data_IF_763472212580
#
_entry.id   IF_763472212580
#
_cell.length_a   1.000
_cell.length_b   1.000
_cell.length_c   1.000
_cell.angle_alpha   90.00
_cell.angle_beta   90.00
_cell.angle_gamma   90.00
#
_symmetry.space_group_name_H-M   'P 1'
#
loop_
_entity.id
_entity.type
_entity.pdbx_description
1 polymer ?
#
# COMPACT_ATOMS: atom_id res chain seq x y z
N UNK A 1 -61.69 -2.09 51.53
CA UNK A 1 -60.60 -1.12 50.80
C UNK A 1 -59.74 -2.15 50.64
N UNK A 2 -59.64 -1.87 49.05
CA UNK A 2 -58.69 -2.83 48.12
C UNK A 2 -57.54 -1.87 47.64
N UNK A 3 -56.58 -2.09 47.82
CA UNK A 3 -55.49 -1.74 47.64
C UNK A 3 -54.75 -1.62 46.44
N UNK A 4 -54.57 -1.19 45.26
CA UNK A 4 -54.42 -1.90 43.59
C UNK A 4 -52.69 -1.41 43.84
N UNK A 5 -52.17 -2.44 43.38
CA UNK A 5 -50.84 -2.30 43.47
C UNK A 5 -50.84 -2.13 42.02
N UNK A 6 -49.59 -0.69 41.63
CA UNK A 6 -48.97 -0.55 40.22
C UNK A 6 -47.91 -0.95 39.76
N UNK A 7 -47.32 -2.04 38.66
CA UNK A 7 -45.86 -2.45 38.51
C UNK A 7 -45.17 -1.41 37.20
N UNK A 8 -44.65 -0.41 37.65
CA UNK A 8 -43.81 0.16 36.47
C UNK A 8 -42.79 -1.07 36.20
N UNK A 9 -43.26 -1.09 34.64
CA UNK A 9 -42.46 -1.14 33.69
C UNK A 9 -41.36 -1.06 33.46
N UNK A 10 -40.14 -1.17 33.85
CA UNK A 10 -38.73 0.18 33.52
C UNK A 10 -38.74 -0.86 32.13
N UNK A 11 -38.79 -0.57 30.37
CA UNK A 11 -38.46 -0.73 29.24
C UNK A 11 -37.34 0.05 28.59
N UNK A 12 -36.08 -1.19 28.88
CA UNK A 12 -34.73 -1.19 28.83
C UNK A 12 -35.07 -1.15 26.95
N UNK A 13 -34.92 0.27 26.75
CA UNK A 13 -34.07 0.41 24.98
C UNK A 13 -32.80 0.03 25.11
N UNK A 14 -32.63 -0.84 24.43
CA UNK A 14 -31.47 -1.20 23.44
C UNK A 14 -31.35 -0.38 22.56
N UNK A 15 -30.42 1.01 23.16
CA UNK A 15 -30.05 1.65 21.37
C UNK A 15 -28.98 0.90 21.18
N UNK A 16 -29.17 -0.07 19.84
CA UNK A 16 -28.23 -0.15 19.43
C UNK A 16 -27.94 0.48 18.34
N UNK A 17 -26.68 0.93 19.09
CA UNK A 17 -25.93 1.27 18.22
C UNK A 17 -25.16 1.34 17.00
N UNK A 18 -25.19 2.12 15.88
CA UNK A 18 -24.68 1.79 14.46
C UNK A 18 -23.87 0.68 13.89
N UNK A 19 -24.64 -0.90 14.18
CA UNK A 19 -23.47 -1.48 13.71
C UNK A 19 -23.03 -1.27 12.09
N UNK A 20 -21.51 -1.07 12.38
CA UNK A 20 -20.39 -0.56 11.67
C UNK A 20 -20.63 -1.88 10.77
N UNK A 21 -21.13 -1.93 9.77
CA UNK A 21 -21.23 -2.89 8.44
C UNK A 21 -19.29 -3.06 8.21
N UNK A 22 -18.52 -4.28 8.52
CA UNK A 22 -17.32 -4.78 7.72
C UNK A 22 -16.23 -4.38 7.95
N UNK A 23 -15.94 -3.42 9.84
CA UNK A 23 -14.94 -3.75 10.35
C UNK A 23 -14.61 -4.51 11.18
N UNK A 24 -13.69 -5.53 10.97
CA UNK A 24 -14.00 -6.74 12.00
C UNK A 24 -13.69 -6.17 13.56
N UNK A 25 -12.92 -7.36 14.34
CA UNK A 25 -12.12 -6.90 15.59
C UNK A 25 -10.82 -6.58 15.59
N UNK A 26 -10.06 -5.42 16.82
CA UNK A 26 -9.08 -5.28 16.23
C UNK A 26 -7.97 -6.52 15.99
N UNK A 27 -7.17 -6.58 16.01
CA UNK A 27 -5.95 -7.93 15.31
C UNK A 27 -5.27 -7.77 16.48
N UNK A 28 -4.59 -9.09 16.61
CA UNK A 28 -3.60 -9.17 17.94
C UNK A 28 -2.07 -9.73 17.48
N UNK A 29 -1.13 -9.79 18.13
CA UNK A 29 -0.31 -10.30 17.94
C UNK A 29 0.59 -9.34 17.17
N UNK A 30 0.51 -8.02 17.72
CA UNK A 30 1.67 -6.93 17.31
C UNK A 30 1.96 -6.16 18.20
N UNK A 31 2.71 -5.48 18.35
CA UNK A 31 2.79 -4.64 19.66
C UNK A 31 2.36 -3.40 18.98
N UNK A 32 1.58 -2.29 20.25
CA UNK A 32 1.80 -1.12 19.72
C UNK A 32 2.69 -0.08 19.20
N UNK A 33 2.37 0.32 18.09
CA UNK A 33 3.28 1.03 17.24
C UNK A 33 2.99 2.61 17.15
N UNK A 34 4.14 3.42 17.29
CA UNK A 34 3.86 4.79 17.30
C UNK A 34 4.10 5.22 15.83
N UNK A 35 4.81 4.72 14.94
CA UNK A 35 5.11 5.55 14.08
C UNK A 35 5.42 4.14 12.65
N UNK A 36 4.61 4.41 11.63
CA UNK A 36 4.75 2.99 10.54
C UNK A 36 5.36 3.69 9.21
N UNK A 37 5.94 3.54 8.84
CA UNK A 37 6.34 4.06 7.08
C UNK A 37 6.17 3.28 6.33
N UNK A 38 5.31 2.64 5.10
CA UNK A 38 5.41 1.95 4.47
C UNK A 38 5.84 2.95 2.77
N UNK A 39 6.89 2.26 2.51
CA UNK A 39 7.76 2.41 0.99
C UNK A 39 7.23 1.57 0.05
N UNK A 40 6.89 1.91 -0.79
CA UNK A 40 5.81 1.21 -1.67
C UNK A 40 7.24 1.04 -3.03
N UNK A 41 7.05 0.14 -3.55
CA UNK A 41 7.98 -0.19 -5.18
C UNK A 41 7.48 -0.92 -6.04
N UNK A 42 7.86 -1.09 -6.98
CA UNK A 42 6.87 -1.56 -8.53
C UNK A 42 7.88 -2.60 -8.98
N UNK A 43 6.34 -3.20 -9.60
CA UNK A 43 6.87 -4.20 -10.88
C UNK A 43 8.30 -5.52 -10.74
N UNK A 44 8.27 -5.75 -9.42
CA UNK A 44 9.61 -6.69 -9.63
C UNK A 44 9.39 -7.73 -8.73
N UNK A 45 9.84 -9.08 -9.75
CA UNK A 45 9.11 -10.37 -8.55
C UNK A 45 10.36 -10.27 -7.47
N UNK A 46 10.22 -10.99 -6.62
CA UNK A 46 10.78 -11.70 -5.70
C UNK A 46 12.24 -11.88 -6.02
N UNK A 47 11.93 -12.97 -6.96
CA UNK A 47 13.50 -13.44 -7.96
C UNK A 47 14.31 -12.59 -8.56
N UNK A 48 13.80 -10.96 -8.88
CA UNK A 48 13.95 -10.20 -9.81
C UNK A 48 15.23 -9.36 -8.74
N UNK A 49 14.99 -8.97 -7.78
CA UNK A 49 15.54 -8.14 -6.45
C UNK A 49 16.37 -9.03 -5.68
N UNK A 50 15.64 -9.87 -5.09
CA UNK A 50 16.88 -11.29 -4.44
C UNK A 50 18.06 -12.02 -5.32
N UNK A 51 18.96 -10.92 -4.61
CA UNK A 51 20.56 -11.68 -5.46
C UNK A 51 20.85 -10.85 -6.75
N UNK A 52 20.18 -9.77 -7.01
CA UNK A 52 20.23 -8.81 -7.97
C UNK A 52 21.59 -7.96 -7.71
N UNK A 53 22.47 -7.44 -8.30
CA UNK A 53 24.00 -6.81 -8.02
C UNK A 53 23.36 -5.47 -8.41
N UNK A 54 22.37 -5.37 -8.84
CA UNK A 54 21.76 -3.57 -8.84
C UNK A 54 21.01 -3.87 -8.12
N UNK A 55 20.42 -4.28 -7.07
CA UNK A 55 19.92 -3.93 -5.97
C UNK A 55 20.85 -4.47 -4.28
N UNK A 56 21.90 -4.15 -4.78
CA UNK A 56 22.71 -4.01 -3.16
C UNK A 56 22.11 -3.71 -2.37
N UNK A 57 21.51 -2.57 -1.74
CA UNK A 57 21.06 -2.10 -0.91
C UNK A 57 19.83 -2.72 -0.14
N UNK A 58 18.80 -2.99 -0.99
CA UNK A 58 17.96 -3.75 -0.61
C UNK A 58 18.22 -5.15 -0.43
N UNK A 59 19.11 -5.98 -1.04
CA UNK A 59 19.72 -7.13 -0.74
C UNK A 59 20.12 -7.40 0.73
N UNK A 60 20.74 -5.98 1.21
CA UNK A 60 21.65 -6.38 2.37
C UNK A 60 20.94 -5.53 3.75
N UNK A 61 19.70 -5.22 3.14
CA UNK A 61 18.71 -4.57 4.03
C UNK A 61 17.87 -5.27 4.59
N UNK A 62 17.56 -6.45 3.37
CA UNK A 62 16.34 -7.42 3.61
C UNK A 62 17.11 -8.98 4.50
N UNK A 63 18.74 -8.78 4.67
CA UNK A 63 19.18 -9.97 5.52
C UNK A 63 19.38 -8.66 7.20
N UNK A 64 19.50 -7.41 7.40
CA UNK A 64 19.73 -7.36 8.33
C UNK A 64 18.32 -7.00 9.28
N UNK A 65 17.63 -6.40 8.51
CA UNK A 65 16.10 -6.11 8.80
C UNK A 65 15.36 -7.68 9.06
N UNK A 66 14.26 -7.49 9.52
CA UNK A 66 13.32 -8.79 9.41
C UNK A 66 12.74 -8.78 7.57
N UNK A 67 12.60 -10.17 7.37
CA UNK A 67 12.18 -10.35 5.70
C UNK A 67 11.50 -11.53 5.65
N UNK A 68 10.05 -10.86 4.99
CA UNK A 68 9.30 -12.13 4.30
C UNK A 68 9.48 -12.90 3.16
N UNK A 69 10.03 -13.72 3.06
CA UNK A 69 10.51 -14.62 1.54
C UNK A 69 9.60 -15.69 1.17
N UNK A 70 8.11 -14.84 2.04
CA UNK A 70 6.95 -16.07 1.27
C UNK A 70 5.33 -14.82 1.28
N UNK A 71 6.21 -13.82 0.80
CA UNK A 71 4.83 -12.73 0.57
C UNK A 71 4.19 -12.64 -0.75
N UNK A 72 2.91 -12.36 -0.90
CA UNK A 72 2.55 -12.72 -2.15
C UNK A 72 1.57 -11.17 -2.61
N UNK A 73 2.16 -10.09 -3.63
CA UNK A 73 1.28 -9.64 -4.03
C UNK A 73 -0.24 -9.85 -4.09
N UNK A 74 -1.62 -9.20 -4.19
CA UNK A 74 -2.78 -9.62 -4.89
C UNK A 74 -3.60 -9.73 -6.29
N UNK A 75 -2.79 -9.17 -6.96
CA UNK A 75 -3.60 -8.34 -8.76
C UNK A 75 -2.82 -7.61 -9.39
N UNK A 76 -3.40 -7.41 -10.27
CA UNK A 76 -2.53 -6.52 -11.65
C UNK A 76 -4.04 -5.80 -11.68
N UNK A 77 -3.82 -4.70 -12.14
CA UNK A 77 -2.68 -3.68 -12.38
C UNK A 77 -2.09 -3.30 -10.67
N UNK A 78 -1.18 -2.50 -10.98
CA UNK A 78 -0.49 -1.75 -9.86
C UNK A 78 -1.42 -0.75 -8.56
N UNK A 79 -2.65 -0.42 -8.95
CA UNK A 79 -3.85 0.25 -8.71
C UNK A 79 -4.33 -0.48 -7.81
N UNK A 80 -5.05 -1.71 -8.15
CA UNK A 80 -5.62 -2.93 -7.69
C UNK A 80 -4.76 -2.88 -6.19
N UNK A 81 -3.87 -3.20 -6.16
CA UNK A 81 -2.53 -3.30 -5.19
C UNK A 81 -2.22 -2.33 -4.06
N UNK A 82 -2.68 -1.12 -4.56
CA UNK A 82 -2.19 0.14 -4.10
C UNK A 82 -3.89 0.17 -2.96
N UNK A 83 -4.75 -0.01 -3.49
CA UNK A 83 -5.96 0.01 -3.02
C UNK A 83 -6.17 -1.01 -1.88
N UNK A 84 -5.99 -2.27 -2.43
CA UNK A 84 -5.73 -3.58 -0.99
C UNK A 84 -5.02 -3.24 -0.02
N UNK A 85 -3.43 -2.37 0.17
CA UNK A 85 -2.50 -1.92 0.83
C UNK A 85 -3.12 -0.74 1.77
N UNK A 86 -3.89 0.09 1.39
CA UNK A 86 -4.39 0.69 2.38
C UNK A 86 -6.21 0.70 2.72
N UNK A 87 -6.51 -0.24 1.96
CA UNK A 87 -8.07 -0.39 2.45
C UNK A 87 -8.79 -2.12 2.21
N UNK A 88 -7.91 -2.68 1.89
CA UNK A 88 -7.88 -4.25 2.07
C UNK A 88 -8.87 -4.52 1.19
N UNK A 89 -9.11 -3.82 0.07
CA UNK A 89 -10.03 -4.58 -1.17
C UNK A 89 -9.72 -3.79 -2.33
N UNK A 90 -9.82 -3.87 -3.52
CA UNK A 90 -9.69 -3.72 -4.73
C UNK A 90 -11.15 -2.39 -4.69
N UNK A 91 -11.95 -2.48 -3.93
CA UNK A 91 -13.41 -1.98 -4.46
C UNK A 91 -14.34 -2.02 -5.75
N UNK A 92 -14.06 -3.35 -5.93
CA UNK A 92 -14.55 -3.12 -7.72
C UNK A 92 -13.59 -2.54 -9.20
N UNK A 93 -12.07 -1.75 -8.83
CA UNK A 93 -10.97 -1.18 -9.29
C UNK A 93 -10.09 -2.26 -9.78
N UNK A 94 -10.11 -2.48 -11.19
CA UNK A 94 -9.44 -3.39 -11.79
C UNK A 94 -8.46 -2.86 -12.90
N UNK A 95 -7.76 -1.62 -12.94
CA UNK A 95 -7.38 -0.87 -14.05
C UNK A 95 -6.74 0.21 -13.31
N UNK A 96 -5.80 0.57 -13.78
CA UNK A 96 -4.74 1.96 -13.80
C UNK A 96 -5.37 3.45 -14.23
N UNK A 97 -6.64 3.61 -14.34
CA UNK A 97 -7.81 4.54 -14.35
C UNK A 97 -7.17 5.40 -13.69
N UNK A 98 -7.19 6.63 -13.83
CA UNK A 98 -7.46 8.00 -13.16
C UNK A 98 -8.94 8.10 -12.29
N UNK A 99 -8.37 8.80 -10.65
CA UNK A 99 -9.76 8.73 -10.26
C UNK A 99 -10.79 9.78 -11.42
N UNK A 100 -12.18 9.70 -10.99
CA UNK A 100 -12.95 10.76 -11.40
C UNK A 100 -12.93 11.89 -10.16
N UNK A 101 -12.52 12.94 -10.80
CA UNK A 101 -12.32 13.85 -9.23
C UNK A 101 -13.81 14.64 -9.11
N UNK A 102 -14.21 14.71 -7.64
CA UNK A 102 -15.24 15.38 -6.98
C UNK A 102 -16.31 15.04 -7.72
N UNK A 103 -16.21 13.80 -8.42
CA UNK A 103 -17.82 13.57 -9.46
C UNK A 103 -19.31 13.51 -8.15
N UNK A 104 -19.66 13.64 -7.81
CA UNK A 104 -21.13 13.34 -6.76
C UNK A 104 -22.04 12.72 -7.89
N UNK A 105 -22.11 12.52 -8.93
CA UNK A 105 -23.17 11.97 -9.75
C UNK A 105 -22.51 10.47 -10.01
N UNK A 106 -21.10 10.16 -10.30
CA UNK A 106 -20.79 8.80 -10.26
C UNK A 106 -20.92 7.68 -9.10
N UNK A 107 -21.50 6.44 -9.68
CA UNK A 107 -21.95 5.35 -9.18
C UNK A 107 -20.88 4.62 -8.42
N UNK A 108 -21.07 4.48 -7.34
CA UNK A 108 -19.78 3.84 -6.93
C UNK A 108 -19.53 2.25 -7.12
N UNK A 109 -18.40 2.34 -7.12
CA UNK A 109 -17.89 0.62 -7.64
C UNK A 109 -18.15 -0.55 -6.87
N UNK A 110 -18.25 -0.23 -5.22
CA UNK A 110 -19.54 -1.36 -4.54
C UNK A 110 -20.58 -1.13 -4.59
N UNK A 111 -21.61 -0.91 -5.39
CA UNK A 111 -22.61 -0.60 -6.01
C UNK A 111 -22.85 -2.14 -6.86
N UNK A 112 -22.07 -2.43 -7.84
CA UNK A 112 -22.05 -3.64 -8.35
C UNK A 112 -21.08 -5.07 -8.35
N UNK A 113 -19.81 -4.20 -7.79
CA UNK A 113 -18.79 -5.25 -7.81
C UNK A 113 -17.87 -5.08 -8.97
N UNK A 114 -17.70 -4.02 -10.03
CA UNK A 114 -17.08 -4.13 -11.16
C UNK A 114 -16.82 -2.30 -10.67
N UNK A 115 -16.18 -1.72 -11.82
CA UNK A 115 -15.46 -0.63 -12.51
C UNK A 115 -16.67 0.25 -12.60
N UNK A 116 -16.94 1.20 -11.62
CA UNK A 116 -17.96 2.55 -12.23
C UNK A 116 -17.17 3.48 -12.77
N UNK A 117 -17.60 3.80 -14.27
CA UNK A 117 -16.98 5.25 -15.18
C UNK A 117 -18.16 6.11 -15.37
N UNK A 118 -17.30 7.09 -15.29
CA UNK A 118 -17.86 8.17 -15.70
C UNK A 118 -18.11 8.63 -17.67
N UNK A 119 -16.73 8.43 -17.79
CA UNK A 119 -16.46 8.42 -19.39
C UNK A 119 -16.26 7.57 -19.72
N UNK A 120 -17.09 7.17 -20.90
CA UNK A 120 -17.05 5.99 -21.72
C UNK A 120 -16.15 5.43 -22.40
N UNK A 121 -15.49 6.64 -23.24
CA UNK A 121 -14.07 6.75 -24.11
C UNK A 121 -12.73 6.98 -23.35
N UNK A 122 -12.49 7.32 -22.26
CA UNK A 122 -11.58 7.28 -21.24
C UNK A 122 -11.89 6.88 -19.43
N UNK A 123 -12.45 5.85 -19.35
CA UNK A 123 -13.05 5.65 -18.04
C UNK A 123 -12.10 6.16 -17.07
N UNK A 124 -12.59 7.04 -16.26
CA UNK A 124 -12.22 7.50 -15.04
C UNK A 124 -12.71 6.85 -13.94
N UNK A 125 -12.23 5.93 -12.80
CA UNK A 125 -12.38 5.29 -12.02
C UNK A 125 -13.42 6.14 -10.90
N UNK A 126 -14.63 6.36 -10.61
CA UNK A 126 -15.50 6.95 -9.65
C UNK A 126 -15.28 6.78 -8.23
N UNK A 127 -15.38 8.04 -7.09
CA UNK A 127 -15.02 7.89 -6.41
C UNK A 127 -15.27 6.92 -5.55
N UNK A 128 -14.49 5.93 -4.74
CA UNK A 128 -15.03 4.94 -3.81
C UNK A 128 -15.57 5.24 -2.45
N UNK A 129 -16.88 4.65 -2.36
CA UNK A 129 -17.40 5.46 -0.98
C UNK A 129 -18.47 4.41 -0.37
N UNK A 130 -19.26 4.74 0.34
CA UNK A 130 -20.20 3.81 1.02
C UNK A 130 -20.10 2.35 1.07
N UNK A 131 -20.90 1.75 1.21
CA UNK A 131 -20.59 -0.22 1.07
C UNK A 131 -21.64 -0.88 0.37
N UNK A 132 -20.60 -2.52 -0.02
CA UNK A 132 -21.36 -2.85 -1.01
C UNK A 132 -20.68 -3.95 -1.54
N UNK A 133 -20.17 -4.65 -2.94
CA UNK A 133 -19.49 -5.52 -3.22
C UNK A 133 -18.59 -5.51 -4.02
N UNK A 134 -17.07 -5.68 -4.08
CA UNK A 134 -15.86 -5.59 -4.75
C UNK A 134 -15.99 -6.48 -5.64
N UNK A 135 -14.91 -6.89 -6.49
CA UNK A 135 -14.70 -7.83 -7.56
C UNK A 135 -14.11 -8.79 -7.10
N UNK A 136 -13.72 -10.02 -7.95
CA UNK A 136 -12.84 -11.13 -7.25
C UNK A 136 -12.01 -10.26 -7.86
N UNK A 137 -10.54 -10.46 -7.02
CA UNK A 137 -9.25 -10.05 -7.45
C UNK A 137 -8.93 -10.81 -8.82
N UNK A 138 -8.36 -10.68 -10.06
CA UNK A 138 -7.90 -10.89 -10.90
C UNK A 138 -6.58 -11.29 -10.47
N UNK A 139 -5.81 -12.50 -11.48
CA UNK A 139 -4.41 -12.92 -11.92
C UNK A 139 -3.65 -11.65 -12.40
N UNK A 140 -4.63 -11.26 -13.29
CA UNK A 140 -4.43 -10.45 -14.74
C UNK A 140 -4.95 -9.07 -15.15
N UNK A 141 -4.11 -8.39 -15.35
CA UNK A 141 -4.54 -6.77 -15.87
C UNK A 141 -5.73 -7.41 -17.10
N UNK A 142 -6.94 -6.65 -16.99
CA UNK A 142 -7.79 -6.66 -18.41
C UNK A 142 -7.43 -5.14 -18.84
N UNK A 143 -6.86 -4.34 -18.93
CA UNK A 143 -6.75 -2.80 -19.25
C UNK A 143 -5.71 -2.68 -20.24
N UNK A 144 -4.19 -2.56 -19.82
CA UNK A 144 -3.70 -2.24 -20.60
C UNK A 144 -1.90 -2.55 -20.96
N UNK A 145 -1.52 -3.39 -19.99
CA UNK A 145 -0.19 -3.10 -19.86
C UNK A 145 0.31 -4.62 -20.71
N UNK A 146 0.11 -6.07 -20.20
CA UNK A 146 0.01 -6.94 -21.41
C UNK A 146 -1.53 -7.84 -20.98
N UNK A 147 -2.36 -7.71 -22.16
CA UNK A 147 -3.29 -9.02 -22.11
C UNK A 147 -2.70 -10.41 -22.51
N UNK A 148 -2.29 -11.01 -21.15
CA UNK A 148 -1.96 -12.61 -21.49
C UNK A 148 -3.14 -13.34 -21.51
N UNK A 149 -3.61 -14.18 -23.04
CA UNK A 149 -4.75 -14.36 -22.97
C UNK A 149 -4.79 -15.94 -22.23
N UNK A 150 -3.86 -16.58 -21.92
CA UNK A 150 -3.78 -17.76 -21.39
C UNK A 150 -3.25 -18.05 -19.58
N UNK A 151 -3.01 -17.37 -18.68
CA UNK A 151 -2.66 -17.65 -17.43
C UNK A 151 -4.11 -17.56 -16.81
N UNK A 152 -4.05 -18.90 -15.76
CA UNK A 152 -5.35 -18.65 -15.20
C UNK A 152 -5.18 -17.31 -14.38
N UNK A 153 -6.31 -17.34 -13.44
CA UNK A 153 -6.13 -16.73 -12.42
C UNK A 153 -5.82 -17.31 -11.19
N UNK A 154 -4.31 -16.58 -10.67
CA UNK A 154 -3.69 -17.55 -9.80
C UNK A 154 -3.18 -16.16 -9.05
N UNK A 155 -3.84 -15.69 -8.23
CA UNK A 155 -2.86 -14.86 -7.07
C UNK A 155 -4.24 -14.64 -5.81
N UNK A 156 -3.32 -15.34 -4.94
CA UNK A 156 -4.14 -15.19 -3.95
C UNK A 156 -3.32 -15.42 -2.54
N UNK A 157 -3.62 -15.11 -1.18
CA UNK A 157 -2.53 -15.41 0.06
C UNK A 157 -2.03 -16.21 -0.17
N UNK A 158 -1.64 -17.79 -0.64
CA UNK A 158 -1.13 -18.43 -0.39
C UNK A 158 -0.34 -18.83 -2.12
N UNK A 159 -0.42 -17.62 -3.08
CA UNK A 159 -0.29 -17.40 -4.16
C UNK A 159 -0.95 -18.58 -5.32
N UNK A 160 -1.72 -19.07 -4.82
CA UNK A 160 -2.35 -19.99 -5.86
C UNK A 160 -3.79 -19.94 -6.26
N UNK A 161 -5.04 -18.91 -5.48
CA UNK A 161 -5.75 -18.95 -5.98
C UNK A 161 -6.46 -17.83 -5.90
N UNK A 162 -7.62 -17.31 -7.17
CA UNK A 162 -7.86 -16.16 -6.88
C UNK A 162 -8.76 -15.85 -5.26
N UNK A 163 -9.12 -14.40 -4.81
CA UNK A 163 -9.69 -14.21 -4.06
C UNK A 163 -11.15 -14.14 -4.33
N UNK A 164 -12.58 -14.49 -3.80
CA UNK A 164 -13.64 -14.06 -3.86
C UNK A 164 -13.75 -13.16 -4.01
N UNK A 165 -14.74 -12.30 -4.83
CA UNK A 165 -15.24 -10.83 -4.05
C UNK A 165 -16.64 -10.83 -2.87
N UNK A 166 -16.14 -10.14 -1.85
CA UNK A 166 -16.93 -9.61 -0.43
C UNK A 166 -17.96 -8.70 -1.17
N UNK A 167 -19.10 -9.48 -0.45
CA UNK A 167 -20.45 -8.95 -0.37
C UNK A 167 -20.58 -7.24 0.38
N UNK A 168 -19.84 -7.23 1.05
CA UNK A 168 -19.63 -6.16 2.31
C UNK A 168 -19.00 -5.14 2.83
N UNK A 169 -18.38 -4.94 1.36
CA UNK A 169 -16.84 -4.27 1.30
C UNK A 169 -17.05 -2.73 1.86
N UNK A 170 -16.34 -2.24 2.77
CA UNK A 170 -16.72 -0.85 2.95
C UNK A 170 -15.49 -0.21 2.11
N UNK A 171 -16.35 1.17 2.03
CA UNK A 171 -15.51 1.95 1.04
C UNK A 171 -14.31 3.12 1.98
N UNK A 172 -13.29 2.64 2.57
CA UNK A 172 -12.66 3.07 3.62
C UNK A 172 -11.36 2.61 3.16
N UNK A 173 -10.22 3.49 4.13
CA UNK A 173 -8.95 3.18 4.18
C UNK A 173 -8.41 3.09 5.77
N UNK A 174 -7.03 3.01 6.05
CA UNK A 174 -6.70 3.39 7.09
C UNK A 174 -6.52 4.38 7.45
N UNK A 175 -6.73 5.56 6.28
CA UNK A 175 -6.44 6.97 6.33
C UNK A 175 -7.88 7.44 7.29
N UNK A 176 -8.66 6.93 6.78
CA UNK A 176 -10.02 7.10 7.63
C UNK A 176 -10.09 6.28 9.04
N UNK A 177 -9.75 5.33 9.27
CA UNK A 177 -10.03 5.04 10.83
C UNK A 177 -8.84 5.51 11.45
N UNK A 178 -7.77 6.40 10.84
CA UNK A 178 -6.66 6.86 12.10
C UNK A 178 -7.35 8.71 12.25
N UNK A 179 -7.93 8.98 10.83
CA UNK A 179 -8.52 10.18 11.50
C UNK A 179 -9.56 9.86 12.54
N UNK A 180 -10.83 9.03 12.47
CA UNK A 180 -11.73 8.77 13.45
C UNK A 180 -11.06 8.66 14.56
N UNK A 181 -9.83 8.07 14.86
CA UNK A 181 -9.39 8.37 16.34
C UNK A 181 -8.48 9.00 16.75
N UNK A 182 -8.34 10.23 15.74
CA UNK A 182 -7.27 11.31 16.18
C UNK A 182 -5.98 11.00 15.89
N UNK A 183 -5.46 10.13 15.12
CA UNK A 183 -4.38 9.94 14.50
C UNK A 183 -4.36 10.53 13.19
N UNK A 184 -2.89 10.35 13.42
CA UNK A 184 -2.43 11.44 12.11
C UNK A 184 -1.73 10.71 10.89
N UNK A 185 -1.94 10.75 9.22
CA UNK A 185 -1.73 10.17 8.44
C UNK A 185 -1.29 11.09 7.44
N UNK A 186 -0.10 10.83 6.66
CA UNK A 186 0.01 11.40 5.14
C UNK A 186 0.27 10.26 4.06
N UNK A 187 0.13 10.74 2.50
CA UNK A 187 0.41 10.02 1.57
C UNK A 187 1.54 11.05 1.05
N UNK A 188 2.64 10.78 1.07
CA UNK A 188 4.11 11.48 0.47
C UNK A 188 4.61 10.94 -0.87
N UNK A 189 4.50 12.00 -1.59
CA UNK A 189 4.32 11.02 -3.34
C UNK A 189 5.53 12.26 -3.76
N UNK A 190 6.44 11.33 -4.72
CA UNK A 190 7.70 11.99 -5.20
C UNK A 190 7.03 12.68 -6.09
N UNK A 191 8.01 13.73 -6.79
CA UNK A 191 7.18 14.54 -7.97
C UNK A 191 5.63 15.14 -8.05
N UNK A 192 4.83 15.29 -7.03
CA UNK A 192 3.52 15.86 -6.81
C UNK A 192 3.99 16.95 -7.49
N UNK A 193 2.98 16.96 -7.94
CA UNK A 193 2.66 18.21 -9.21
C UNK A 193 2.82 19.63 -7.72
N UNK A 194 3.35 20.96 -8.50
CA UNK A 194 3.08 22.06 -7.60
C UNK A 194 1.46 22.10 -7.37
N UNK A 195 0.64 21.93 -7.69
CA UNK A 195 -0.45 22.49 -8.45
C UNK A 195 -1.99 21.58 -6.97
N UNK A 196 -0.85 20.20 -6.52
CA UNK A 196 -1.10 19.63 -5.95
C UNK A 196 -2.03 18.62 -6.14
N UNK A 197 -2.69 17.42 -5.24
CA UNK A 197 -2.80 16.26 -5.94
C UNK A 197 -4.21 15.96 -7.17
N UNK A 198 -4.53 17.14 -6.47
CA UNK A 198 -6.51 17.37 -7.51
C UNK A 198 -5.99 17.95 -8.65
N UNK A 199 -4.93 18.80 -8.98
CA UNK A 199 -4.56 19.35 -10.75
C UNK A 199 -4.00 18.27 -11.22
N UNK A 200 -3.73 16.74 -10.87
CA UNK A 200 -3.68 15.72 -12.08
C UNK A 200 -4.82 14.71 -12.16
N UNK A 201 -5.21 14.38 -12.89
CA UNK A 201 -6.67 14.11 -13.93
C UNK A 201 -6.33 12.93 -14.48
N UNK A 202 -5.70 12.27 -14.57
CA UNK A 202 -4.85 11.30 -15.31
C UNK A 202 -3.87 10.48 -14.52
N UNK A 203 -3.23 9.02 -15.15
CA UNK A 203 -2.22 8.48 -14.63
C UNK A 203 -1.15 8.73 -14.12
N UNK A 204 -0.62 9.50 -15.28
CA UNK A 204 0.52 10.45 -14.98
C UNK A 204 0.49 12.03 -14.74
N UNK A 205 1.08 12.43 -13.19
CA UNK A 205 1.07 13.75 -13.44
C UNK A 205 2.07 14.36 -13.65
N UNK A 206 2.51 15.06 -13.86
CA UNK A 206 3.21 15.85 -14.91
C UNK A 206 4.35 16.45 -13.96
N UNK A 207 5.82 16.57 -14.08
CA UNK A 207 6.21 17.04 -13.76
C UNK A 207 7.72 17.84 -14.92
N UNK A 208 8.45 18.75 -14.26
CA UNK A 208 9.21 19.13 -15.21
C UNK A 208 10.19 18.57 -14.85
N UNK A 209 10.97 17.46 -16.04
CA UNK A 209 11.97 16.63 -15.55
C UNK A 209 13.95 17.40 -16.01
N UNK A 210 14.33 18.59 -14.89
CA UNK A 210 15.47 18.79 -14.64
C UNK A 210 16.61 18.35 -14.02
N UNK A 211 16.07 17.07 -13.25
CA UNK A 211 17.09 16.91 -11.95
C UNK A 211 17.69 15.97 -12.01
N UNK A 212 16.83 14.83 -12.52
CA UNK A 212 17.44 13.28 -12.52
C UNK A 212 18.58 13.25 -13.07
N UNK A 213 19.15 13.89 -13.88
CA UNK A 213 20.76 13.69 -14.97
C UNK A 213 21.41 14.61 -14.64
N UNK A 214 22.63 14.35 -14.63
CA UNK A 214 23.74 15.65 -14.57
C UNK A 214 24.05 16.29 -16.13
N UNK A 215 23.28 16.15 -16.76
CA UNK A 215 23.00 17.22 -17.86
C UNK A 215 21.50 17.64 -17.99
N UNK A 216 21.57 18.66 -17.72
CA UNK A 216 20.08 19.48 -18.37
C UNK A 216 19.86 19.30 -19.85
N UNK A 217 18.96 18.60 -20.39
CA UNK A 217 18.28 19.40 -22.01
C UNK A 217 18.56 20.76 -22.47
N UNK A 218 18.75 20.90 -23.12
CA UNK A 218 18.48 22.62 -23.14
C UNK A 218 17.10 22.76 -23.35
N UNK A 219 16.70 24.14 -22.41
CA UNK A 219 15.34 25.17 -22.28
C UNK A 219 14.45 24.54 -23.41
N UNK A 220 14.89 24.60 -24.78
CA UNK A 220 13.95 24.72 -25.60
C UNK A 220 13.38 22.96 -26.11
N UNK A 221 14.32 21.86 -25.20
CA UNK A 221 13.68 20.54 -25.60
C UNK A 221 13.71 20.11 -24.14
N UNK A 222 13.30 20.30 -23.01
CA UNK A 222 12.63 20.24 -21.98
C UNK A 222 11.44 20.01 -22.33
N UNK A 223 11.12 18.95 -22.01
CA UNK A 223 9.55 18.79 -21.98
C UNK A 223 9.44 18.42 -20.50
N UNK A 224 7.72 18.48 -20.36
CA UNK A 224 7.02 17.94 -18.90
C UNK A 224 7.22 16.17 -19.50
N UNK A 225 7.74 15.81 -17.63
CA UNK A 225 7.90 14.83 -17.97
C UNK A 225 7.28 14.35 -16.74
N UNK A 226 6.17 13.20 -16.79
CA UNK A 226 5.53 12.64 -15.91
C UNK A 226 6.12 11.16 -15.40
N UNK A 227 6.22 11.95 -13.89
CA UNK A 227 7.17 10.83 -13.03
C UNK A 227 6.35 10.41 -11.64
N UNK A 228 5.34 11.75 -11.36
CA UNK A 228 4.29 11.15 -10.37
C UNK A 228 3.37 10.27 -11.20
N UNK A 229 3.05 9.32 -10.38
CA UNK A 229 1.77 8.66 -11.26
C UNK A 229 0.74 8.78 -10.20
N UNK A 230 -1.03 9.19 -10.35
CA UNK A 230 -1.59 8.94 -9.68
C UNK A 230 -1.63 7.50 -9.05
N UNK A 231 -1.98 6.86 -9.95
CA UNK A 231 -2.20 5.51 -9.58
C UNK A 231 -1.42 4.92 -8.55
N UNK A 232 -0.26 5.34 -7.84
CA UNK A 232 0.74 5.03 -6.77
C UNK A 232 0.34 5.62 -5.51
N UNK A 233 -1.30 6.51 -5.60
CA UNK A 233 -1.59 7.43 -4.60
C UNK A 233 -3.17 6.87 -4.26
N UNK A 234 -3.30 5.84 -3.84
CA UNK A 234 -4.49 5.49 -3.99
C UNK A 234 -5.80 6.19 -3.19
N UNK A 235 -4.84 6.99 -1.86
CA UNK A 235 -6.15 7.83 -0.93
C UNK A 235 -6.85 8.98 -2.12
N UNK A 236 -6.31 9.14 -3.65
CA UNK A 236 -6.92 9.79 -4.13
C UNK A 236 -8.36 9.19 -4.40
N UNK A 237 -8.39 7.92 -4.75
CA UNK A 237 -9.68 7.36 -5.24
C UNK A 237 -10.87 7.39 -4.14
N UNK A 238 -10.76 7.78 -2.91
CA UNK A 238 -11.47 7.92 -2.02
C UNK A 238 -12.15 9.55 -1.95
N UNK A 239 -13.64 9.01 -2.12
CA UNK A 239 -14.86 10.23 -1.49
C UNK A 239 -14.27 10.97 -0.63
N UNK A 240 -14.49 10.51 0.85
CA UNK A 240 -13.78 10.82 2.06
C UNK A 240 -12.85 11.67 1.57
N UNK A 241 -11.14 11.32 1.44
CA UNK A 241 -10.32 12.21 0.83
C UNK A 241 -10.86 13.69 0.06
N UNK A 242 -11.24 13.69 -1.47
CA UNK A 242 -11.39 14.03 -2.42
C UNK A 242 -12.28 15.10 -1.66
N UNK A 243 -13.46 15.03 -1.05
CA UNK A 243 -14.39 15.92 -0.62
C UNK A 243 -13.88 16.63 0.62
N UNK A 244 -12.99 16.04 1.26
CA UNK A 244 -11.79 17.00 2.33
C UNK A 244 -13.02 16.96 3.34
N UNK A 245 -14.16 16.61 3.77
CA UNK A 245 -14.71 17.37 5.20
C UNK A 245 -14.38 17.10 6.14
N UNK A 246 -13.64 16.19 6.44
CA UNK A 246 -12.66 15.52 7.77
C UNK A 246 -11.69 16.74 7.25
N UNK A 247 -10.85 17.72 7.79
CA UNK A 247 -9.69 18.13 7.82
C UNK A 247 -8.32 17.17 7.75
N UNK A 248 -8.63 16.17 8.50
CA UNK A 248 -8.33 15.24 9.47
C UNK A 248 -7.92 14.20 8.14
N UNK A 249 -8.58 13.64 7.36
CA UNK A 249 -9.15 12.94 5.83
C UNK A 249 -9.42 14.29 4.47
N UNK A 250 -8.22 14.27 4.57
CA UNK A 250 -8.22 15.23 3.00
C UNK A 250 -6.83 15.12 2.05
N UNK A 251 -6.90 16.47 1.05
CA UNK A 251 -6.14 16.22 -0.02
C UNK A 251 -5.09 17.05 1.05
N UNK A 252 -4.98 17.86 2.21
CA UNK A 252 -4.02 18.11 2.88
C UNK A 252 -3.09 16.96 3.73
N UNK A 253 -3.53 15.71 3.81
CA UNK A 253 -2.86 14.41 3.95
C UNK A 253 -2.05 14.26 3.05
N UNK A 254 -2.09 15.07 1.69
CA UNK A 254 -0.63 14.59 0.50
C UNK A 254 -0.32 15.53 0.30
N UNK A 255 1.42 15.44 0.34
CA UNK A 255 2.81 15.78 0.32
C UNK A 255 3.77 15.51 -0.64
N UNK A 256 4.50 16.59 -0.78
CA UNK A 256 5.61 15.52 -1.65
C UNK A 256 7.06 15.59 -0.92
N UNK A 257 7.84 15.07 -1.23
CA UNK A 257 9.00 14.77 -0.84
C UNK A 257 9.77 15.76 -0.22
N UNK A 258 9.40 17.20 -1.27
CA UNK A 258 10.62 18.09 -1.03
C UNK A 258 9.22 19.26 -0.68
N UNK A 259 9.94 20.45 0.27
CA UNK A 259 8.77 21.96 0.35
C UNK A 259 8.60 21.28 2.01
N UNK A 260 8.11 22.66 2.19
CA UNK A 260 7.24 22.83 3.45
C UNK A 260 6.52 21.80 4.24
N UNK A 261 6.60 20.99 5.06
CA UNK A 261 5.80 19.77 5.40
C UNK A 261 5.91 18.62 4.21
N UNK A 262 7.05 18.39 3.05
CA UNK A 262 7.21 17.37 2.87
C UNK A 262 7.93 16.30 3.49
N UNK A 263 8.14 15.25 3.01
CA UNK A 263 9.12 13.66 3.83
C UNK A 263 9.94 14.23 4.27
N UNK A 264 11.36 15.39 3.61
CA UNK A 264 12.26 15.17 4.46
C UNK A 264 12.00 16.23 5.25
N UNK A 265 11.54 17.17 5.33
CA UNK A 265 11.37 18.60 6.05
C UNK A 265 10.47 17.82 7.31
N UNK A 266 9.68 16.91 7.43
CA UNK A 266 8.96 16.26 8.62
C UNK A 266 9.63 14.82 9.17
N UNK A 267 10.61 14.58 7.97
CA UNK A 267 11.65 13.91 9.05
C UNK A 267 12.56 14.34 9.79
N UNK A 268 13.37 15.33 9.22
CA UNK A 268 14.34 15.94 9.92
C UNK A 268 13.40 16.95 11.06
N UNK A 269 12.32 17.21 11.46
CA UNK A 269 11.62 18.14 12.21
C UNK A 269 11.18 17.03 13.42
N UNK A 270 11.19 15.85 13.05
CA UNK A 270 10.28 15.17 13.68
C UNK A 270 8.78 15.22 13.83
N UNK A 271 8.20 16.34 13.01
CA UNK A 271 6.84 16.06 12.81
C UNK A 271 5.99 14.86 11.92
N UNK A 272 6.27 13.96 12.13
CA UNK A 272 5.60 12.91 11.04
C UNK A 272 4.58 12.35 11.84
N UNK A 273 3.62 12.11 10.83
CA UNK A 273 2.27 11.17 11.01
C UNK A 273 2.86 10.12 11.58
N UNK A 274 1.81 9.49 11.94
CA UNK A 274 1.78 8.29 12.47
C UNK A 274 1.73 6.99 11.84
N UNK A 275 1.12 7.59 10.55
CA UNK A 275 1.13 6.14 9.00
C UNK A 275 1.53 7.58 8.05
N UNK A 276 2.37 6.98 7.47
CA UNK A 276 3.50 7.32 6.43
C UNK A 276 3.42 6.42 5.19
N UNK A 277 2.34 6.95 4.04
CA UNK A 277 2.44 5.71 3.07
C UNK A 277 3.31 6.71 1.87
N UNK A 278 4.35 6.35 1.74
CA UNK A 278 5.31 6.76 0.94
C UNK A 278 5.65 5.95 -0.40
N UNK A 279 5.25 6.60 -1.63
CA UNK A 279 5.56 6.56 -2.67
C UNK A 279 6.77 7.41 -3.76
N UNK A 280 7.75 6.50 -3.68
CA UNK A 280 9.09 7.05 -5.37
C UNK A 280 8.04 7.39 -6.53
N UNK A 281 9.08 8.35 -6.98
CA UNK A 281 8.38 8.30 -8.84
C UNK A 281 8.51 7.40 -9.25
N UNK A 282 8.35 7.23 -10.64
CA UNK A 282 8.26 6.00 -11.33
C UNK A 282 9.71 6.01 -11.83
N UNK A 283 10.40 6.07 -11.83
CA UNK A 283 12.01 5.89 -11.77
C UNK A 283 12.30 5.47 -10.61
N UNK A 284 12.38 5.88 -9.67
CA UNK A 284 12.70 5.79 -8.03
C UNK A 284 12.01 4.69 -7.66
N UNK A 285 10.75 4.03 -7.52
CA UNK A 285 10.24 2.95 -7.46
C UNK A 285 9.93 2.00 -8.26
N UNK A 286 11.06 1.77 -9.13
CA UNK A 286 11.47 0.93 -10.38
C UNK A 286 10.80 0.33 -11.47
N UNK A 287 9.37 1.04 -11.74
CA UNK A 287 8.50 1.07 -12.39
C UNK A 287 9.17 1.15 -13.65
N UNK A 288 9.72 2.33 -13.88
CA UNK A 288 9.87 2.95 -15.77
C UNK A 288 9.13 4.24 -15.87
N UNK A 289 9.95 4.77 -17.27
CA UNK A 289 9.00 6.00 -17.54
C UNK A 289 9.69 6.09 -18.98
N UNK A 290 9.05 5.54 -20.22
CA UNK A 290 9.63 5.61 -21.01
C UNK A 290 10.19 6.58 -21.52
N UNK A 291 10.07 7.37 -21.47
CA UNK A 291 10.47 9.27 -22.06
C UNK A 291 11.49 9.78 -21.17
N UNK A 292 11.71 9.31 -19.80
CA UNK A 292 12.74 9.81 -18.71
C UNK A 292 14.34 9.55 -18.82
N UNK A 293 14.65 8.62 -19.92
CA UNK A 293 15.47 8.57 -20.35
C UNK A 293 16.16 6.98 -19.73
N UNK A 294 17.13 6.77 -20.69
CA UNK A 294 17.38 5.12 -20.58
C UNK A 294 17.69 4.63 -19.23
N UNK A 295 18.29 5.14 -18.39
CA UNK A 295 18.39 4.58 -16.83
C UNK A 295 17.22 4.45 -16.25
N UNK A 296 15.87 5.17 -16.82
CA UNK A 296 14.41 5.00 -16.18
C UNK A 296 13.30 4.41 -17.40
N UNK A 297 13.83 3.70 -18.10
CA UNK A 297 13.03 3.02 -19.23
C UNK A 297 12.47 1.92 -18.65
N UNK A 298 11.67 1.29 -19.57
CA UNK A 298 11.32 0.16 -18.73
C UNK A 298 12.01 -1.47 -19.20
N UNK A 299 12.00 -2.08 -18.37
CA UNK A 299 12.48 -3.41 -18.26
C UNK A 299 12.53 -3.48 -19.72
N UNK A 300 13.34 -3.95 -21.03
CA UNK A 300 13.09 -4.38 -22.21
C UNK A 300 12.65 -5.61 -22.60
N UNK A 301 13.10 -6.34 -21.29
CA UNK A 301 12.79 -7.84 -21.85
C UNK A 301 13.04 -8.42 -20.79
N UNK A 302 12.02 -9.57 -20.00
CA UNK A 302 12.20 -10.37 -18.35
C UNK A 302 11.87 -11.78 -18.56
N UNK A 303 12.17 -12.41 -17.92
CA UNK A 303 11.26 -13.58 -17.72
C UNK A 303 11.79 -14.49 -16.64
N UNK A 304 10.62 -13.45 -15.72
CA UNK A 304 10.71 -13.38 -14.03
C UNK A 304 12.03 -13.74 -13.45
N UNK A 305 13.06 -13.37 -13.79
CA UNK A 305 14.55 -13.67 -13.22
C UNK A 305 14.75 -12.10 -12.95
N UNK A 306 16.47 -12.20 -12.75
CA UNK A 306 17.12 -10.75 -13.21
C UNK A 306 17.52 -10.88 -15.07
N UNK A 307 16.99 -11.87 -15.60
CA UNK A 307 17.45 -11.68 -16.80
C UNK A 307 16.75 -10.79 -18.01
N UNK A 308 17.42 -9.79 -18.35
CA UNK A 308 16.38 -8.60 -19.54
C UNK A 308 16.12 -7.74 -18.60
N UNK A 309 16.15 -7.23 -17.13
CA UNK A 309 16.41 -6.10 -16.12
C UNK A 309 16.54 -4.95 -17.18
N UNK A 310 16.41 -3.72 -16.64
CA UNK A 310 16.87 -2.65 -17.03
C UNK A 310 18.04 -2.48 -15.47
N UNK A 311 19.17 -2.60 -15.75
CA UNK A 311 19.97 -2.40 -14.33
C UNK A 311 20.33 -1.21 -13.93
N UNK A 312 19.97 -0.19 -14.57
CA UNK A 312 20.19 1.08 -14.44
C UNK A 312 18.91 1.59 -13.53
N UNK A 313 17.90 1.11 -14.09
CA UNK A 313 16.56 1.60 -13.13
C UNK A 313 16.09 0.41 -11.91
N UNK A 314 16.99 -0.59 -11.75
CA UNK A 314 16.99 -1.15 -10.50
C UNK A 314 17.84 -0.16 -9.83
N UNK A 315 19.17 -0.02 -10.04
CA UNK A 315 19.93 0.41 -9.00
C UNK A 315 19.45 1.92 -8.87
N UNK A 316 18.62 2.90 -9.54
CA UNK A 316 18.25 4.00 -9.18
C UNK A 316 17.18 3.77 -7.78
N UNK A 317 16.32 2.84 -8.13
CA UNK A 317 15.39 2.39 -7.12
C UNK A 317 16.16 2.11 -5.49
N UNK A 318 17.05 1.06 -6.12
CA UNK A 318 17.82 0.98 -4.84
C UNK A 318 18.47 1.95 -4.03
N UNK A 319 18.89 3.13 -4.50
CA UNK A 319 19.36 4.20 -4.17
C UNK A 319 18.37 4.85 -3.64
N UNK A 320 17.13 5.33 -3.94
CA UNK A 320 16.46 5.70 -3.81
C UNK A 320 15.39 5.36 -2.32
N UNK A 321 15.42 4.00 -2.42
CA UNK A 321 15.16 3.48 -1.24
C UNK A 321 15.96 3.43 0.49
N UNK A 322 17.44 3.44 -0.43
CA UNK A 322 18.71 3.69 1.07
C UNK A 322 18.71 5.15 1.39
N UNK A 323 18.12 5.82 0.42
CA UNK A 323 17.96 7.33 0.95
C UNK A 323 17.07 7.46 1.39
N UNK A 324 15.84 6.78 1.47
CA UNK A 324 14.47 7.09 1.96
C UNK A 324 14.89 6.74 3.75
N UNK A 325 15.16 5.38 3.52
CA UNK A 325 15.49 4.47 4.94
C UNK A 325 16.59 5.53 5.74
N UNK A 326 17.98 5.71 5.26
CA UNK A 326 18.67 6.47 5.86
C UNK A 326 17.98 8.01 6.13
N UNK A 327 17.34 8.49 5.60
CA UNK A 327 16.42 9.59 6.33
C UNK A 327 15.53 9.57 7.61
N UNK A 328 14.65 8.13 7.47
CA UNK A 328 13.92 7.62 8.54
C UNK A 328 14.57 7.53 9.86
N UNK A 329 15.53 6.93 9.53
CA UNK A 329 16.75 6.26 10.57
C UNK A 329 17.42 7.56 11.42
N UNK A 330 17.68 8.59 10.36
CA UNK A 330 18.40 9.95 11.41
C UNK A 330 16.91 10.71 11.76
N UNK A 331 15.48 10.17 11.46
CA UNK A 331 14.75 10.90 12.07
C UNK A 331 14.58 11.37 13.33
N UNK A 332 13.66 11.95 14.46
CA UNK A 332 14.00 11.65 16.39
C UNK A 332 13.43 10.69 16.55
N UNK A 333 11.85 10.54 15.47
CA UNK A 333 10.86 9.56 15.27
C UNK A 333 11.60 8.62 15.28
N UNK A 334 12.22 8.04 14.92
CA UNK A 334 12.66 6.89 14.79
C UNK A 334 13.61 6.00 15.96
N UNK A 335 13.77 7.31 16.34
CA UNK A 335 14.78 7.23 18.19
C UNK A 335 14.02 6.94 19.41
N UNK A 336 12.60 7.09 19.00
CA UNK A 336 11.72 7.44 20.62
C UNK A 336 10.55 6.23 20.13
N UNK A 337 9.70 5.84 20.99
CA UNK A 337 8.84 4.67 20.87
C UNK A 337 9.03 3.56 19.85
N UNK A 338 7.68 2.76 19.61
CA UNK A 338 8.08 1.62 18.42
C UNK A 338 7.54 2.55 17.22
N UNK A 339 8.47 1.95 16.48
CA UNK A 339 8.43 2.85 15.13
C UNK A 339 8.92 1.33 13.74
N UNK A 340 8.07 1.53 12.61
CA UNK A 340 8.46 0.41 11.74
C UNK A 340 9.04 1.00 10.29
N UNK A 341 9.75 0.28 9.61
CA UNK A 341 9.49 0.75 8.37
C UNK A 341 9.20 -0.54 7.43
N UNK A 342 8.40 -0.34 6.49
CA UNK A 342 8.03 -1.08 5.92
C UNK A 342 8.13 -1.24 4.27
N UNK A 343 9.14 -2.18 3.65
CA UNK A 343 9.41 -1.48 2.02
C UNK A 343 8.87 -2.93 1.57
N UNK A 344 8.01 -2.67 0.43
CA UNK A 344 7.02 -3.82 0.06
C UNK A 344 7.34 -3.21 -1.75
N UNK A 345 7.55 -4.49 -2.86
CA UNK A 345 7.14 -4.11 -4.05
C UNK A 345 5.46 -4.50 -4.03
N UNK A 346 4.89 -3.43 -5.06
CA UNK A 346 3.06 -3.82 -5.00
C UNK A 346 2.59 -5.21 -5.77
N UNK A 347 3.79 -5.16 -7.03
CA UNK A 347 3.03 -6.66 -7.84
C UNK A 347 4.57 -7.12 -8.47
N UNK A 348 4.29 -7.69 -9.25
CA UNK A 348 5.97 -8.28 -10.25
C UNK A 348 5.33 -8.15 -11.87
N UNK A 349 6.40 -8.78 -12.64
CA UNK A 349 6.02 -7.70 -13.84
C UNK A 349 5.51 -9.46 -14.87
N UNK A 350 4.84 -9.79 -14.33
CA UNK A 350 4.27 -11.41 -15.41
C UNK A 350 4.95 -12.14 -16.18
N UNK A 351 6.61 -11.80 -15.57
CA UNK A 351 7.11 -12.74 -16.60
C UNK A 351 7.09 -13.85 -15.93
N UNK A 352 7.34 -13.99 -14.22
CA UNK A 352 7.39 -15.01 -13.17
C UNK A 352 6.49 -16.39 -14.31
N UNK A 353 7.34 -17.19 -14.33
CA UNK A 353 6.02 -19.31 -14.75
C UNK A 353 6.72 -20.00 -12.62
N UNK A 354 5.71 -20.24 -12.31
CA UNK A 354 4.09 -19.88 -12.57
C UNK A 354 4.14 -18.03 -11.83
N UNK A 355 3.29 -17.63 -12.35
CA UNK A 355 2.69 -16.29 -11.92
C UNK A 355 2.39 -16.20 -10.69
N UNK A 356 2.89 -15.90 -9.23
CA UNK A 356 2.34 -16.15 -8.21
C UNK A 356 2.04 -14.97 -8.00
N UNK A 357 3.00 -14.11 -8.08
CA UNK A 357 3.16 -12.78 -7.88
C UNK A 357 3.26 -12.16 -6.13
N UNK A 358 4.82 -13.09 -6.32
CA UNK A 358 5.49 -13.19 -5.12
C UNK A 358 6.91 -12.25 -5.20
N UNK A 359 5.84 -11.00 -4.24
CA UNK A 359 7.20 -9.92 -3.94
C UNK A 359 7.95 -9.71 -2.52
N UNK A 360 9.18 -8.98 -2.64
CA UNK A 360 9.84 -8.81 -1.65
C UNK A 360 9.51 -7.93 -0.41
N UNK A 361 9.15 -8.50 0.44
CA UNK A 361 8.80 -7.57 2.02
C UNK A 361 9.88 -7.44 3.14
N UNK A 362 10.43 -6.14 3.37
CA UNK A 362 10.67 -5.86 4.51
C UNK A 362 10.76 -5.33 5.40
N UNK A 363 11.13 -5.93 6.69
CA UNK A 363 10.14 -4.74 8.09
C UNK A 363 11.29 -5.09 8.66
N UNK A 364 11.69 -3.26 9.01
CA UNK A 364 12.54 -3.10 9.68
C UNK A 364 12.07 -2.48 11.14
N UNK A 365 12.43 -2.39 12.29
CA UNK A 365 11.72 -2.26 13.44
C UNK A 365 12.99 -1.82 14.45
N UNK A 366 12.48 -0.18 15.26
CA UNK A 366 13.67 0.25 15.66
C UNK A 366 13.32 -0.13 17.30
N UNK A 367 12.64 -1.47 18.01
CA UNK A 367 12.52 -2.49 18.80
C UNK A 367 12.51 -3.67 18.44
N UNK A 368 12.78 -4.69 20.11
CA UNK A 368 12.87 -5.99 19.29
C UNK A 368 13.86 -6.94 18.79
N UNK A 369 13.47 -7.50 17.63
CA UNK A 369 13.94 -8.63 17.01
C UNK A 369 14.52 -8.04 15.38
N UNK A 370 15.29 -8.37 14.82
CA UNK A 370 15.83 -7.92 13.78
C UNK A 370 16.49 -9.40 13.40
N UNK A 371 17.11 -9.56 11.73
CA UNK A 371 17.26 -10.51 10.82
C UNK A 371 16.25 -11.74 10.91
N UNK A 372 14.94 -11.58 11.07
CA UNK A 372 14.25 -12.90 11.34
C UNK A 372 13.91 -12.93 9.40
N UNK A 373 14.03 -13.80 8.83
CA UNK A 373 13.30 -14.88 7.79
C UNK A 373 12.08 -14.99 7.76
N UNK A 374 10.71 -14.96 7.63
CA UNK A 374 9.88 -15.41 7.55
C UNK A 374 9.51 -16.54 6.24
N UNK A 375 9.14 -17.46 6.59
CA UNK A 375 8.52 -18.23 5.23
C UNK A 375 6.96 -18.62 5.46
N UNK A 376 6.21 -17.56 6.05
CA UNK A 376 5.14 -17.78 6.44
C UNK A 376 4.37 -17.64 5.05
N UNK A 377 3.20 -17.45 5.00
CA UNK A 377 2.23 -16.49 3.78
C UNK A 377 1.81 -15.72 3.92
N UNK A 378 2.52 -14.66 3.26
CA UNK A 378 1.44 -13.36 3.75
C UNK A 378 1.22 -12.75 2.45
N UNK A 379 0.72 -11.53 2.50
CA UNK A 379 0.29 -10.26 1.34
C UNK A 379 -0.08 -9.06 1.98
N UNK A 380 -0.49 -7.98 0.90
CA UNK A 380 -0.94 -6.96 1.18
C UNK A 380 -1.79 -7.03 2.44
N UNK A 381 -2.89 -7.83 2.24
CA UNK A 381 -3.79 -7.70 3.31
C UNK A 381 -3.18 -8.38 4.90
N UNK A 382 -2.11 -8.99 4.30
CA UNK A 382 -1.54 -9.44 6.45
C UNK A 382 -0.83 -8.16 6.69
N UNK A 383 -0.17 -7.48 5.55
CA UNK A 383 0.41 -6.00 5.87
C UNK A 383 -0.51 -5.03 6.77
N UNK A 384 -1.77 -4.56 5.83
CA UNK A 384 -3.18 -3.83 6.52
C UNK A 384 -3.56 -4.37 7.76
N UNK A 385 -4.14 -5.46 8.00
CA UNK A 385 -4.40 -6.18 9.31
C UNK A 385 -3.00 -6.22 10.37
N UNK A 386 -1.94 -6.17 10.04
CA UNK A 386 -0.40 -6.08 11.39
C UNK A 386 -0.44 -4.48 11.66
N UNK A 387 -1.06 -3.65 10.73
CA UNK A 387 -0.70 -2.06 10.86
C UNK A 387 -1.88 -1.91 11.99
N UNK A 388 -3.07 -2.34 11.19
CA UNK A 388 -4.17 -1.69 12.11
C UNK A 388 -4.35 -2.47 13.82
N UNK A 389 -3.57 -3.75 13.87
CA UNK A 389 -3.16 -4.07 15.28
C UNK A 389 -2.24 -3.70 16.00
N UNK A 390 -1.52 -2.86 15.38
CA UNK A 390 -0.37 -2.18 15.73
C UNK A 390 -1.29 -0.48 16.55
N UNK A 391 -1.67 -0.14 15.40
CA UNK A 391 -2.76 0.93 15.99
C UNK A 391 -3.81 0.70 16.61
N UNK A 392 -3.97 -0.54 17.29
CA UNK A 392 -5.45 -0.62 17.88
C UNK A 392 -6.62 -0.65 17.23
N UNK A 393 -6.55 -0.09 16.00
CA UNK A 393 -7.71 -0.12 14.70
C UNK A 393 -8.44 -1.63 14.28
N UNK A 394 -9.48 -1.93 14.16
CA UNK A 394 -10.69 -2.68 13.77
C UNK A 394 -10.01 -3.10 12.22
N UNK A 395 -9.99 -4.26 11.87
CA UNK A 395 -9.51 -4.82 10.38
C UNK A 395 -10.42 -4.13 9.64
N UNK A 396 -10.23 -4.05 8.09
CA UNK A 396 -10.93 -3.54 7.15
C UNK A 396 -11.10 -5.16 5.87
N UNK A 397 -12.13 -4.97 5.87
CA UNK A 397 -12.43 -5.70 4.04
C UNK A 397 -11.62 -6.94 4.28
N UNK A 398 -11.08 -7.47 3.14
CA UNK A 398 -10.02 -8.74 3.39
C UNK A 398 -9.28 -9.08 4.31
N UNK A 399 -8.76 -7.69 5.14
CA UNK A 399 -7.36 -8.07 5.98
C UNK A 399 -8.16 -8.49 7.11
N UNK A 400 -9.92 -8.71 7.43
CA UNK A 400 -10.43 -9.41 8.59
C UNK A 400 -10.84 -10.95 8.18
N UNK A 401 -10.20 -11.32 7.16
CA UNK A 401 -10.38 -12.61 6.45
C UNK A 401 -9.61 -13.89 7.20
N UNK A 402 -10.00 -15.24 7.65
CA UNK A 402 -9.71 -15.69 8.92
C UNK A 402 -8.43 -16.56 8.38
N UNK A 403 -7.97 -16.62 7.25
CA UNK A 403 -7.17 -17.05 6.61
C UNK A 403 -5.95 -16.45 6.50
N UNK A 404 -6.54 -14.48 6.41
CA UNK A 404 -5.44 -13.56 6.03
C UNK A 404 -4.67 -13.57 8.12
N UNK A 405 -3.09 -13.67 7.94
CA UNK A 405 -1.82 -13.73 9.02
C UNK A 405 -1.83 -12.51 9.22
N UNK A 406 -1.58 -12.15 10.82
CA UNK A 406 -0.88 -11.00 11.05
C UNK A 406 0.17 -11.51 10.99
N UNK A 407 1.47 -10.55 10.81
CA UNK A 407 2.93 -10.42 10.54
C UNK A 407 3.31 -10.21 11.93
N UNK A 408 3.14 -11.24 12.78
CA UNK A 408 3.89 -11.09 14.42
C UNK A 408 5.39 -11.17 14.50
N UNK A 409 5.76 -12.58 13.66
CA UNK A 409 7.17 -12.77 13.27
C UNK A 409 8.00 -11.44 13.29
N UNK A 410 7.67 -10.84 12.14
CA UNK A 410 8.40 -9.95 11.62
C UNK A 410 8.46 -8.73 12.63
N UNK A 411 7.27 -8.07 13.20
CA UNK A 411 7.09 -7.17 14.45
C UNK A 411 7.06 -7.78 15.67
N UNK A 412 7.65 -8.52 15.98
CA UNK A 412 8.01 -9.28 17.18
C UNK A 412 8.44 -8.26 18.23
N UNK A 413 8.25 -7.56 19.45
CA UNK A 413 8.84 -7.08 20.60
C UNK A 413 9.56 -8.24 21.37
N UNK A 414 10.70 -7.79 21.97
CA UNK A 414 11.46 -8.92 22.78
C UNK A 414 11.22 -9.66 23.74
N UNK A 415 9.73 -9.67 24.10
CA UNK A 415 9.12 -11.14 25.09
C UNK A 415 8.16 -11.94 23.98
N UNK A 416 8.25 -12.33 22.59
CA UNK A 416 7.56 -12.68 21.65
C UNK A 416 8.67 -14.05 20.83
N UNK A 417 9.39 -14.44 21.68
CA UNK A 417 10.80 -15.32 21.56
C UNK A 417 9.65 -17.19 22.12
N UNK A 418 8.90 -17.48 20.82
CA UNK A 418 8.04 -18.66 20.87
C UNK A 418 9.42 -20.02 21.40
N UNK A 419 9.04 -20.60 22.75
CA UNK A 419 9.65 -21.43 22.82
C UNK A 419 9.49 -22.40 22.03
N UNK A 420 10.21 -23.18 20.88
CA UNK A 420 10.36 -23.66 19.96
C UNK A 420 11.10 -25.28 21.60
N UNK A 421 10.12 -26.02 21.92
CA UNK A 421 10.65 -26.96 22.43
C UNK A 421 11.82 -28.21 22.48
N UNK A 422 12.73 -27.68 22.92
CA UNK A 422 13.87 -29.11 23.35
C UNK A 422 13.00 -30.33 23.64
N UNK A 423 13.01 -30.57 22.26
CA UNK A 423 12.53 -32.40 22.31
C UNK A 423 13.97 -32.86 23.22
N UNK A 424 13.80 -32.88 24.21
CA UNK A 424 15.29 -33.88 24.75
C UNK A 424 14.80 -35.35 24.24
N UNK A 425 16.30 -35.53 23.42
CA UNK A 425 16.12 -36.94 23.11
C UNK A 425 17.36 -37.57 24.18
N UNK A 426 16.18 -37.93 25.52
CA UNK A 426 16.52 -38.99 26.47
C UNK A 426 16.92 -40.31 25.96
N UNK A 427 18.42 -41.09 26.45
CA UNK A 427 18.78 -42.22 25.83
C UNK A 427 18.09 -43.46 25.06
#
# INVERSE_FOLDING_TARGET
>A
MIRKAASLGLAFALLAGPMFANEGAVPKGVPHLDHVFVIMMENHAYAQIVGNPNAPFANHYAKSANAANNYFAIAHPSLTNYLEVVGGSNFGVQTDNSPSWHDTTCLTNLATGTVATDVPASPDVCPIWGTGTDAPTPAIDYTNEVSLPSIPAVSNIDGVQSIPAAANTVGKTIGDQLAGVGKSWKSYQENLPPTGPDGVNNADGFYSNVTLFTTPLPAETQSLINLYAVKHNPFMYFRSVQEGLNPANSFSNVAGFEGAHGLFEDLASGNVPEFSFIAPNQCNDQHGRGNAGPQCDFDPQTVGTQVGLNPALIYLGDLALRNLVKAIHASPVWKDGHSAIVVLWDENDYSATPNTNQVLTIVDINYGVSGVQSSQPYSHFSLLKTIEGGFGLPCLNHACDANVKVMSDLFAGEGHRQDHGNGQYGE
#
